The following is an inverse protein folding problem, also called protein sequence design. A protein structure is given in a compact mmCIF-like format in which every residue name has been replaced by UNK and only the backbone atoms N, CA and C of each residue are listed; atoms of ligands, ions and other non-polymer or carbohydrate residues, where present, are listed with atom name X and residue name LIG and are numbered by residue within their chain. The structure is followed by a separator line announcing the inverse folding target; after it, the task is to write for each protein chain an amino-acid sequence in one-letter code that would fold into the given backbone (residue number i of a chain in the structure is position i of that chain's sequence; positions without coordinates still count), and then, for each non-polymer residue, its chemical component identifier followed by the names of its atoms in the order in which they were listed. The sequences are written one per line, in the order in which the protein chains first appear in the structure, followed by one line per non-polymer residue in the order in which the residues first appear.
data_IF_516584011687
#
_entry.id   IF_516584011687
#
_cell.length_a   1.000
_cell.length_b   1.000
_cell.length_c   1.000
_cell.angle_alpha   90.00
_cell.angle_beta   90.00
_cell.angle_gamma   90.00
#
_symmetry.space_group_name_H-M   'P 1'
#
loop_
_entity.id
_entity.type
_entity.pdbx_description
1 polymer ?
#
# COMPACT_ATOMS: atom_id res chain seq x y z
N UNK A 1 -24.83 -17.63 -7.39
CA UNK A 1 -23.94 -17.05 -7.70
C UNK A 1 -23.02 -17.30 -8.42
N UNK A 2 -21.76 -18.39 -8.05
CA UNK A 2 -20.51 -18.98 -8.60
C UNK A 2 -20.68 -19.23 -10.00
N UNK A 3 -21.83 -19.95 -10.68
CA UNK A 3 -22.10 -20.35 -11.87
C UNK A 3 -22.26 -19.45 -12.72
N UNK A 4 -22.97 -18.21 -12.17
CA UNK A 4 -23.45 -16.86 -13.06
C UNK A 4 -21.89 -16.20 -13.42
N UNK A 5 -21.31 -16.07 -11.75
CA UNK A 5 -19.79 -15.22 -11.93
C UNK A 5 -19.01 -15.71 -13.10
N UNK A 6 -19.05 -17.05 -12.96
CA UNK A 6 -18.14 -17.98 -14.37
C UNK A 6 -18.52 -18.19 -15.68
N UNK A 7 -19.87 -17.71 -16.01
CA UNK A 7 -20.42 -17.24 -17.16
C UNK A 7 -20.19 -16.22 -17.62
N UNK A 8 -20.07 -15.04 -16.63
CA UNK A 8 -19.79 -13.99 -17.31
C UNK A 8 -18.44 -13.86 -17.44
N UNK A 9 -17.67 -14.04 -16.62
CA UNK A 9 -15.92 -13.85 -16.85
C UNK A 9 -15.92 -14.91 -17.93
N UNK A 10 -16.76 -15.91 -18.71
CA UNK A 10 -16.15 -16.67 -19.96
C UNK A 10 -16.60 -16.05 -20.72
N UNK A 11 -18.01 -15.31 -20.97
CA UNK A 11 -18.27 -14.05 -22.06
C UNK A 11 -17.56 -12.92 -22.06
N UNK A 12 -17.58 -12.39 -21.21
CA UNK A 12 -16.79 -10.74 -21.40
C UNK A 12 -15.23 -11.17 -21.10
N UNK A 13 -14.37 -11.92 -20.82
CA UNK A 13 -12.77 -12.60 -20.80
C UNK A 13 -12.73 -11.59 -19.08
N UNK A 14 -11.42 -12.04 -18.73
CA UNK A 14 -10.79 -11.02 -17.85
C UNK A 14 -9.80 -10.65 -18.01
N UNK A 15 -9.50 -9.42 -17.83
CA UNK A 15 -8.18 -8.49 -18.03
C UNK A 15 -7.65 -8.13 -16.71
N UNK A 16 -6.42 -8.33 -16.74
CA UNK A 16 -5.68 -7.89 -15.24
C UNK A 16 -5.02 -6.66 -15.51
N UNK A 17 -5.30 -6.26 -16.80
CA UNK A 17 -4.36 -4.26 -17.20
C UNK A 17 -5.60 -4.10 -18.06
N UNK A 18 -5.47 -2.33 -17.56
CA UNK A 18 -6.60 -1.60 -18.37
C UNK A 18 -6.22 -1.84 -19.78
N UNK A 19 -7.92 -2.01 -20.66
CA UNK A 19 -7.33 -1.73 -22.07
C UNK A 19 -8.70 -0.91 -22.70
N UNK A 20 -8.43 -0.64 -23.85
CA UNK A 20 -9.66 0.45 -24.38
C UNK A 20 -10.88 -0.83 -25.16
N UNK A 21 -12.52 -0.67 -24.62
CA UNK A 21 -13.41 -1.76 -25.22
C UNK A 21 -13.49 -0.65 -26.82
N UNK A 22 -14.76 -1.75 -27.10
CA UNK A 22 -14.88 -1.67 -28.67
C UNK A 22 -16.60 -0.47 -28.13
N UNK A 23 -16.71 0.10 -27.32
CA UNK A 23 -17.45 1.22 -27.53
C UNK A 23 -17.00 2.55 -28.42
N UNK A 24 -18.02 3.37 -28.85
CA UNK A 24 -17.84 4.42 -29.92
C UNK A 24 -18.14 6.03 -29.18
N UNK A 25 -17.12 6.55 -28.78
CA UNK A 25 -16.07 6.63 -28.43
C UNK A 25 -15.45 5.16 -27.40
N UNK A 26 -14.23 4.64 -27.82
CA UNK A 26 -13.42 3.85 -26.84
C UNK A 26 -13.31 4.40 -25.38
N UNK A 27 -13.58 3.69 -24.44
CA UNK A 27 -13.52 3.50 -22.95
C UNK A 27 -12.59 2.57 -22.21
N UNK A 28 -11.79 3.50 -21.55
CA UNK A 28 -10.81 2.71 -20.28
C UNK A 28 -11.39 1.51 -19.39
N UNK A 29 -11.35 0.50 -19.49
CA UNK A 29 -11.84 -0.95 -19.39
C UNK A 29 -10.99 -1.62 -18.74
N UNK A 30 -11.51 -2.30 -17.02
CA UNK A 30 -10.36 -3.32 -16.68
C UNK A 30 -10.99 -4.62 -15.84
N UNK A 31 -10.55 -5.89 -15.80
CA UNK A 31 -11.37 -6.83 -15.37
C UNK A 31 -12.28 -7.12 -15.88
N UNK A 32 -13.42 -7.41 -15.69
CA UNK A 32 -14.17 -8.10 -16.45
C UNK A 32 -15.47 -6.78 -16.89
N UNK A 33 -15.33 -6.20 -17.92
CA UNK A 33 -15.83 -4.98 -18.35
C UNK A 33 -16.09 -4.17 -17.35
N UNK A 34 -15.21 -3.74 -16.32
CA UNK A 34 -15.41 -2.38 -15.79
C UNK A 34 -14.88 -1.41 -16.15
N UNK A 35 -16.24 -0.27 -17.19
CA UNK A 35 -15.52 1.01 -17.05
C UNK A 35 -15.50 1.96 -16.30
N UNK A 36 -14.05 2.65 -16.82
CA UNK A 36 -13.26 3.36 -16.01
C UNK A 36 -13.39 4.70 -15.97
N UNK A 37 -13.74 5.41 -17.18
CA UNK A 37 -14.12 6.91 -17.68
C UNK A 37 -15.48 6.73 -17.11
N UNK A 38 -16.36 6.38 -17.42
CA UNK A 38 -18.12 6.62 -16.80
C UNK A 38 -18.49 6.24 -15.65
N UNK A 39 -18.14 4.77 -15.09
CA UNK A 39 -18.72 4.44 -14.04
C UNK A 39 -17.50 4.54 -12.81
N UNK A 40 -15.86 4.78 -12.98
CA UNK A 40 -15.19 4.74 -12.06
C UNK A 40 -15.04 3.56 -11.38
N UNK A 41 -14.60 3.37 -9.94
CA UNK A 41 -14.58 2.59 -8.72
C UNK A 41 -15.54 3.13 -7.79
N UNK A 42 -16.69 2.54 -7.58
CA UNK A 42 -17.36 2.56 -6.12
C UNK A 42 -16.46 2.42 -4.97
N UNK A 43 -16.75 3.42 -3.98
CA UNK A 43 -16.02 3.39 -2.49
C UNK A 43 -15.28 1.94 -2.29
N UNK A 44 -16.92 0.99 -1.98
CA UNK A 44 -16.42 -0.69 -2.13
C UNK A 44 -15.63 -0.97 -2.56
N UNK A 45 -15.45 -0.88 -4.13
CA UNK A 45 -13.80 -1.55 -4.73
C UNK A 45 -13.07 -0.99 -4.61
N UNK A 46 -12.77 0.57 -3.64
CA UNK A 46 -11.62 1.17 -3.87
C UNK A 46 -11.18 0.65 -2.51
N UNK A 47 -11.93 0.57 -1.24
CA UNK A 47 -11.75 0.04 -0.27
C UNK A 47 -11.40 -1.47 0.11
N UNK A 48 -11.98 -2.31 -1.08
CA UNK A 48 -11.70 -3.80 -1.55
C UNK A 48 -9.96 -3.97 -2.31
N UNK A 49 -9.66 -3.34 -3.45
CA UNK A 49 -8.21 -3.44 -3.75
C UNK A 49 -7.49 -2.28 -2.95
N UNK A 50 -7.31 -1.65 -1.86
CA UNK A 50 -6.59 -0.93 -1.08
C UNK A 50 -7.00 -2.16 0.36
N UNK A 51 -7.58 -3.03 0.54
CA UNK A 51 -7.74 -4.01 1.73
C UNK A 51 -6.56 -5.07 1.11
N UNK A 52 -6.67 -5.40 0.25
CA UNK A 52 -5.61 -6.60 -0.49
C UNK A 52 -4.42 -6.16 -0.92
N UNK A 53 -3.67 -4.54 -0.95
CA UNK A 53 -2.63 -4.24 -0.91
C UNK A 53 -2.16 -3.83 0.35
N UNK A 54 -2.82 -3.49 1.93
CA UNK A 54 -2.66 -3.46 2.33
C UNK A 54 -2.02 -5.22 3.33
N UNK A 55 -2.95 -6.01 3.14
CA UNK A 55 -2.94 -7.54 3.50
C UNK A 55 -1.37 -7.92 2.67
N UNK A 56 -1.05 -7.37 1.46
CA UNK A 56 0.53 -7.89 0.78
C UNK A 56 1.20 -7.15 1.92
N UNK A 57 1.37 -5.77 2.06
CA UNK A 57 2.23 -4.79 3.00
C UNK A 57 2.30 -5.54 4.56
N UNK A 58 1.31 -6.05 4.67
CA UNK A 58 1.45 -6.46 6.10
C UNK A 58 2.06 -7.84 6.52
N UNK A 59 1.94 -8.51 5.40
CA UNK A 59 2.68 -10.21 5.24
C UNK A 59 4.32 -9.68 4.85
N UNK A 60 4.38 -8.62 4.43
CA UNK A 60 5.82 -8.16 4.30
C UNK A 60 6.16 -7.79 5.42
N UNK A 61 5.77 -7.01 6.30
CA UNK A 61 5.91 -6.33 7.60
C UNK A 61 6.27 -7.33 8.89
N UNK A 62 5.20 -8.42 8.61
CA UNK A 62 5.80 -9.53 9.10
C UNK A 62 6.83 -10.49 9.22
N UNK A 63 7.77 -10.30 8.01
CA UNK A 63 9.01 -11.05 8.15
C UNK A 63 9.81 -10.08 8.76
N UNK A 64 9.62 -8.94 8.92
CA UNK A 64 10.90 -8.34 9.94
C UNK A 64 10.84 -8.88 11.66
N UNK A 65 11.89 -9.59 12.18
CA UNK A 65 11.72 -10.19 13.31
C UNK A 65 11.44 -9.22 14.68
N UNK A 66 11.50 -7.85 14.61
CA UNK A 66 11.07 -6.54 15.15
C UNK A 66 9.53 -5.89 15.25
N UNK A 67 9.22 -6.74 14.36
CA UNK A 67 7.32 -6.02 13.85
C UNK A 67 6.65 -6.27 14.57
N UNK A 68 6.82 -7.52 15.34
CA UNK A 68 5.59 -8.29 16.22
C UNK A 68 5.99 -7.15 17.32
N UNK A 69 6.83 -6.38 17.64
CA UNK A 69 7.19 -5.80 19.11
C UNK A 69 6.57 -4.61 19.14
N UNK A 70 6.51 -3.73 18.00
CA UNK A 70 5.52 -2.33 17.82
C UNK A 70 4.51 -2.33 18.40
N UNK A 71 3.77 -1.63 18.78
CA UNK A 71 2.56 -0.94 18.82
C UNK A 71 1.65 -0.78 17.41
N UNK A 72 0.41 -0.59 17.37
CA UNK A 72 -0.41 -0.34 16.38
C UNK A 72 -0.08 0.58 15.67
N UNK A 73 -0.05 1.94 16.05
CA UNK A 73 0.79 3.33 15.01
C UNK A 73 1.65 2.90 14.87
N UNK A 74 3.18 2.45 15.52
CA UNK A 74 4.06 2.03 15.03
C UNK A 74 4.56 0.62 13.76
N UNK A 75 3.56 0.25 13.84
CA UNK A 75 2.95 -0.97 12.71
C UNK A 75 2.36 -0.35 11.32
N UNK A 76 1.78 0.50 11.84
CA UNK A 76 1.12 1.25 10.50
C UNK A 76 2.11 1.86 9.94
N UNK A 77 3.10 2.35 10.69
CA UNK A 77 4.09 3.52 10.13
C UNK A 77 4.58 2.86 8.87
N UNK A 78 5.25 1.61 9.22
CA UNK A 78 5.92 0.07 8.61
C UNK A 78 5.11 0.18 7.30
N UNK A 79 3.81 -0.88 7.74
CA UNK A 79 3.13 -1.07 6.57
C UNK A 79 2.64 0.52 5.34
N UNK A 80 2.52 1.05 6.20
CA UNK A 80 2.78 2.41 5.35
C UNK A 80 3.75 2.87 4.28
N UNK A 81 4.90 2.49 5.00
CA UNK A 81 6.52 2.85 4.12
C UNK A 81 6.11 2.04 3.32
N UNK A 82 6.20 0.49 3.39
CA UNK A 82 6.25 -0.76 2.22
C UNK A 82 4.85 -0.51 1.26
N UNK A 83 3.98 0.19 1.57
CA UNK A 83 2.61 0.67 0.71
C UNK A 83 3.10 1.19 -0.41
N UNK A 84 4.24 2.51 0.38
CA UNK A 84 4.52 3.67 -0.67
C UNK A 84 5.58 3.39 -1.40
N UNK A 85 6.88 2.88 -0.40
CA UNK A 85 8.38 2.50 -1.26
C UNK A 85 8.15 0.77 -1.91
N UNK A 86 7.69 0.50 -1.38
CA UNK A 86 7.49 -1.46 -2.07
C UNK A 86 9.20 -1.75 -0.99
N UNK A 87 8.99 -3.11 -0.60
CA UNK A 87 9.85 -4.05 -0.12
C UNK A 87 11.39 -3.69 -0.34
N UNK A 88 11.53 -3.69 -1.53
CA UNK A 88 13.13 -3.37 -2.39
C UNK A 88 13.59 -2.00 -1.87
N UNK A 89 12.90 -0.88 -1.21
CA UNK A 89 13.55 0.25 -1.13
C UNK A 89 13.34 0.08 0.04
N UNK A 90 12.24 0.00 0.99
CA UNK A 90 12.62 -0.07 2.72
C UNK A 90 13.54 -0.89 3.10
N UNK A 91 13.47 -2.35 2.60
CA UNK A 91 14.93 -2.80 2.91
C UNK A 91 16.50 -2.32 2.81
N UNK A 92 16.13 -1.18 1.76
CA UNK A 92 17.61 -0.25 2.23
C UNK A 92 17.88 0.67 2.99
N UNK A 93 16.56 0.72 3.74
CA UNK A 93 16.89 1.53 5.35
C UNK A 93 17.50 0.99 6.46
N UNK A 94 18.67 0.60 6.05
CA UNK A 94 19.44 -0.35 7.07
C UNK A 94 19.62 0.21 8.38
N UNK A 95 19.73 1.23 8.43
CA UNK A 95 20.02 2.26 9.73
C UNK A 95 18.94 2.32 10.62
N UNK A 96 17.66 2.65 9.54
CA UNK A 96 16.48 2.98 10.50
C UNK A 96 15.52 1.77 11.08
N UNK A 97 15.78 0.69 10.06
CA UNK A 97 15.59 -0.86 10.37
C UNK A 97 16.45 -1.43 12.08
N UNK A 98 17.49 -1.42 12.16
CA UNK A 98 18.46 -1.19 13.27
C UNK A 98 18.06 -0.51 14.42
N UNK A 99 17.77 0.55 13.85
CA UNK A 99 16.90 1.40 15.63
C UNK A 99 15.72 0.84 15.64
N UNK A 100 15.01 0.38 14.89
CA UNK A 100 13.68 -0.26 15.00
C UNK A 100 13.81 -1.46 16.38
N UNK A 101 14.75 -2.36 15.73
CA UNK A 101 14.94 -3.71 16.16
C UNK A 101 15.68 -3.19 17.89
N UNK A 102 16.24 -2.00 18.47
CA UNK A 102 16.73 -1.59 19.58
C UNK A 102 15.64 -0.79 20.35
N UNK A 103 14.65 -0.38 19.25
CA UNK A 103 13.31 0.26 20.06
C UNK A 103 13.82 2.01 19.86
N UNK A 104 14.79 2.21 19.25
CA UNK A 104 14.96 3.31 19.42
C UNK A 104 14.34 4.74 18.27
N UNK A 105 12.99 4.76 18.50
CA UNK A 105 12.29 5.27 17.49
C UNK A 105 12.35 6.65 17.11
N UNK A 106 13.18 7.40 17.75
CA UNK A 106 13.38 9.04 17.93
C UNK A 106 14.37 8.41 16.83
N UNK A 107 15.64 8.08 16.56
CA UNK A 107 16.62 7.39 15.93
C UNK A 107 16.20 6.96 14.82
N UNK A 108 15.46 6.31 14.92
CA UNK A 108 14.40 5.57 13.44
C UNK A 108 13.71 6.63 12.91
N UNK A 109 12.98 7.54 13.12
CA UNK A 109 12.65 8.98 12.51
C UNK A 109 13.99 9.78 12.39
N UNK A 110 14.78 10.16 12.73
CA UNK A 110 15.75 10.66 12.09
C UNK A 110 16.30 10.33 10.98
N UNK A 111 16.47 9.07 10.69
CA UNK A 111 17.20 8.47 9.64
C UNK A 111 16.04 8.12 8.34
N UNK A 112 14.64 7.88 8.96
CA UNK A 112 13.72 8.24 7.80
C UNK A 112 14.06 9.58 7.52
N UNK A 113 13.51 10.44 7.59
CA UNK A 113 13.37 11.84 7.77
C UNK A 113 15.01 12.35 6.78
N UNK A 114 16.55 11.72 7.26
CA UNK A 114 17.81 11.92 6.36
C UNK A 114 17.44 10.86 5.40
N UNK A 115 16.56 11.02 4.61
CA UNK A 115 16.57 10.29 3.13
C UNK A 115 15.93 11.12 1.65
N UNK A 116 15.97 10.30 1.02
CA UNK A 116 15.56 10.94 -0.95
C UNK A 116 14.39 10.68 -0.22
N UNK A 117 13.62 9.81 0.26
CA UNK A 117 11.75 9.39 0.15
C UNK A 117 11.34 10.70 0.89
N UNK A 118 12.18 11.05 1.67
CA UNK A 118 11.48 12.47 2.82
C UNK A 118 11.07 13.01 1.68
N UNK A 119 12.23 13.40 1.42
CA UNK A 119 12.35 14.61 0.30
C UNK A 119 11.54 14.22 -0.72
N UNK A 120 10.63 13.53 -1.18
CA UNK A 120 10.20 13.38 -2.03
C UNK A 120 8.41 13.41 -1.65
N UNK A 121 7.87 12.76 -0.79
CA UNK A 121 6.75 12.78 -0.38
C UNK A 121 6.46 13.85 0.68
N UNK A 122 7.69 14.49 1.36
CA UNK A 122 6.79 15.83 2.30
C UNK A 122 6.47 15.40 3.34
N UNK A 123 5.33 16.03 3.57
CA UNK A 123 4.47 16.04 4.84
C UNK A 123 4.57 14.33 5.32
N UNK A 124 4.18 13.76 3.98
CA UNK A 124 3.67 12.36 4.66
C UNK A 124 4.75 11.68 5.54
N UNK A 125 6.26 11.75 4.95
CA UNK A 125 7.57 11.85 5.62
C UNK A 125 7.14 12.36 7.24
N UNK A 126 6.70 13.46 7.31
CA UNK A 126 7.06 14.36 8.56
C UNK A 126 5.77 13.74 8.99
N UNK A 127 5.03 13.36 9.21
CA UNK A 127 3.37 12.79 9.83
C UNK A 127 3.91 11.23 10.07
N UNK A 128 4.81 10.30 9.26
CA UNK A 128 5.31 9.13 9.52
C UNK A 128 6.01 8.99 10.51
N UNK A 129 7.15 9.94 10.75
CA UNK A 129 7.84 10.15 11.43
C UNK A 129 7.44 10.76 12.85
N UNK A 130 6.91 11.84 13.19
CA UNK A 130 6.26 11.75 14.45
C UNK A 130 5.28 10.79 15.32
N UNK A 131 5.08 9.96 14.27
CA UNK A 131 4.02 8.78 14.43
C UNK A 131 4.67 7.53 15.06
N UNK A 132 5.88 7.82 14.59
CA UNK A 132 7.00 6.20 14.78
C UNK A 132 7.89 6.89 16.19
N UNK A 133 7.58 8.27 16.56
CA UNK A 133 8.40 8.89 17.27
C UNK A 133 7.25 8.69 18.69
N UNK A 134 5.96 9.51 19.22
CA UNK A 134 5.09 9.25 19.62
C UNK A 134 4.42 7.13 20.19
N UNK A 135 4.03 6.91 18.85
CA UNK A 135 3.68 5.31 18.91
C UNK A 135 2.15 6.01 19.10
N UNK A 136 1.45 7.04 18.88
CA UNK A 136 0.12 7.43 18.50
C UNK A 136 -0.33 8.07 16.96
N UNK A 137 -1.88 7.54 17.23
CA UNK A 137 -2.47 8.00 15.56
C UNK A 137 -2.54 9.88 15.90
N UNK A 138 -1.80 10.04 14.97
CA UNK A 138 -2.31 11.54 13.89
C UNK A 138 -3.63 11.41 13.29
#
# INVERSE_FOLDING_TARGET
MDKLIEMIKHHEGVRHKPYYDTATPPKLTIGVGRNLDDNGLSDDEIDYLLANDLKRCQAEAETYPWFADLNEPRQACIIGLLFNLGKPRWDKFVKAQARLAEGAYAECAAELLDSRWAKQVGKRAEDTAAMMISGEWM
#
